data_IF_817667477809
#
_entry.id   IF_817667477809
#
_cell.length_a   1.000
_cell.length_b   1.000
_cell.length_c   1.000
_cell.angle_alpha   90.00
_cell.angle_beta   90.00
_cell.angle_gamma   90.00
#
_symmetry.space_group_name_H-M   'P 1'
#
loop_
_entity.id
_entity.type
_entity.pdbx_description
1 polymer ?
#
# COMPACT_ATOMS: atom_id res chain seq x y z
N UNK A 1 32.25 34.30 13.27
CA UNK A 1 30.86 32.86 14.02
C UNK A 1 29.41 32.92 12.79
N UNK A 2 29.33 34.21 12.65
CA UNK A 2 28.48 34.46 11.12
C UNK A 2 28.78 33.53 9.96
N UNK A 3 30.09 34.08 9.84
CA UNK A 3 30.15 33.50 8.20
C UNK A 3 30.53 31.90 8.13
N UNK A 4 30.55 31.53 9.23
CA UNK A 4 30.75 29.21 9.27
C UNK A 4 29.10 29.59 9.67
N UNK A 5 27.68 29.65 9.97
CA UNK A 5 26.56 29.39 10.10
C UNK A 5 26.09 29.34 8.78
N UNK A 6 26.29 30.77 7.99
CA UNK A 6 25.95 30.75 6.72
C UNK A 6 26.32 29.83 6.00
N UNK A 7 27.73 29.54 6.26
CA UNK A 7 28.43 28.49 4.62
C UNK A 7 27.34 27.18 5.48
N UNK A 8 27.21 26.90 6.57
CA UNK A 8 26.84 25.81 6.62
C UNK A 8 25.66 25.69 6.32
N UNK A 9 24.57 26.89 6.49
CA UNK A 9 23.28 26.60 6.54
C UNK A 9 23.45 26.49 5.03
N UNK A 10 24.01 27.32 3.91
CA UNK A 10 24.32 27.48 2.64
C UNK A 10 24.22 25.95 2.40
N UNK A 11 25.20 25.63 2.63
CA UNK A 11 25.55 23.89 2.38
C UNK A 11 24.16 22.94 2.48
N UNK A 12 23.72 23.06 3.70
CA UNK A 12 22.80 22.15 4.18
C UNK A 12 21.38 22.44 2.87
N UNK A 13 21.55 23.93 2.95
CA UNK A 13 20.28 23.83 1.99
C UNK A 13 20.45 23.27 0.18
N UNK A 14 21.95 23.76 -0.27
CA UNK A 14 22.07 22.80 -0.94
C UNK A 14 22.08 21.15 -1.30
N UNK A 15 22.04 20.33 0.12
CA UNK A 15 22.81 19.17 -0.23
C UNK A 15 21.09 18.85 0.02
N UNK A 16 20.35 19.41 0.51
CA UNK A 16 18.25 19.21 0.75
C UNK A 16 17.89 19.54 -0.87
N UNK A 17 18.07 20.35 -1.63
CA UNK A 17 17.47 20.63 -2.91
C UNK A 17 18.52 19.43 -3.83
N UNK A 18 19.31 19.24 -3.44
CA UNK A 18 19.71 17.68 -4.51
C UNK A 18 19.88 16.40 -4.29
N UNK A 19 18.78 16.14 -3.30
CA UNK A 19 18.11 15.49 -2.78
C UNK A 19 16.61 15.52 -2.67
N UNK A 20 16.19 16.54 -2.93
CA UNK A 20 14.44 16.73 -3.73
C UNK A 20 14.70 16.50 -5.15
N UNK A 21 15.98 17.23 -5.55
CA UNK A 21 15.94 16.81 -6.88
C UNK A 21 15.93 15.67 -7.57
N UNK A 22 16.99 14.97 -6.51
CA UNK A 22 17.18 13.40 -6.94
C UNK A 22 16.03 12.32 -7.13
N UNK A 23 15.53 12.44 -5.86
CA UNK A 23 14.09 12.28 -5.57
C UNK A 23 12.92 11.90 -6.67
N UNK A 24 13.31 13.19 -7.26
CA UNK A 24 12.40 13.75 -8.39
C UNK A 24 12.69 12.88 -9.19
N UNK A 25 13.83 13.23 -9.84
CA UNK A 25 14.25 12.52 -10.98
C UNK A 25 13.81 10.66 -10.76
N UNK A 26 14.34 9.95 -9.66
CA UNK A 26 13.78 8.79 -9.44
C UNK A 26 12.24 8.98 -10.01
N UNK A 27 11.52 9.33 -9.37
CA UNK A 27 10.22 9.54 -9.50
C UNK A 27 9.85 9.72 -10.66
N UNK A 28 10.38 10.42 -11.80
CA UNK A 28 10.22 10.01 -12.91
C UNK A 28 10.42 9.12 -13.75
N UNK A 29 11.50 8.73 -13.32
CA UNK A 29 11.91 7.57 -14.21
C UNK A 29 11.17 6.58 -13.85
N UNK A 30 10.94 5.94 -12.46
CA UNK A 30 9.91 5.33 -11.94
C UNK A 30 8.13 4.98 -13.15
N UNK A 31 7.96 6.36 -13.18
CA UNK A 31 6.13 6.74 -13.60
C UNK A 31 6.40 6.08 -15.29
N UNK A 32 7.64 6.53 -15.69
CA UNK A 32 8.08 6.49 -17.17
C UNK A 32 8.49 4.64 -17.35
N UNK A 33 8.04 3.75 -16.37
CA UNK A 33 7.73 2.41 -16.50
C UNK A 33 9.75 1.83 -16.62
N UNK A 34 10.28 2.17 -16.39
CA UNK A 34 11.96 2.01 -16.70
C UNK A 34 12.11 0.99 -15.27
N UNK A 35 12.41 0.05 -15.96
CA UNK A 35 12.85 -1.16 -15.33
C UNK A 35 14.17 -1.27 -14.38
N UNK A 36 13.37 -0.47 -13.21
CA UNK A 36 14.67 -0.19 -11.67
C UNK A 36 15.01 -1.68 -11.13
N UNK A 37 16.30 -1.76 -10.92
CA UNK A 37 16.89 -2.63 -10.11
C UNK A 37 16.22 -2.80 -8.63
N UNK A 38 15.76 -3.97 -8.15
CA UNK A 38 15.19 -4.21 -6.72
C UNK A 38 15.27 -2.89 -5.71
N UNK A 39 16.67 -3.31 -5.57
CA UNK A 39 17.43 -2.30 -4.30
C UNK A 39 17.12 -1.25 -4.70
N UNK A 40 16.47 -0.66 -5.98
CA UNK A 40 16.57 0.90 -6.09
C UNK A 40 14.74 1.20 -6.28
N UNK A 41 14.11 0.36 -6.42
CA UNK A 41 12.89 0.12 -6.23
C UNK A 41 12.27 0.62 -4.91
N UNK A 42 13.30 -0.13 -3.70
CA UNK A 42 12.24 0.09 -2.32
C UNK A 42 13.14 1.35 -1.64
N UNK A 43 14.52 1.99 -2.07
CA UNK A 43 14.87 3.22 -1.87
C UNK A 43 13.87 4.72 -2.62
N UNK A 44 13.38 3.73 -3.67
CA UNK A 44 12.07 4.84 -3.83
C UNK A 44 11.06 5.18 -3.57
N UNK A 45 10.46 3.47 -2.49
CA UNK A 45 9.11 3.71 -2.17
C UNK A 45 9.52 4.51 -0.81
N UNK A 46 10.61 4.50 -0.09
CA UNK A 46 11.12 5.15 1.41
C UNK A 46 10.97 6.44 0.97
N UNK A 47 11.23 7.09 -0.29
CA UNK A 47 11.58 8.27 -0.73
C UNK A 47 9.67 8.46 -0.30
N UNK A 48 8.89 7.86 -1.50
CA UNK A 48 7.45 8.62 -2.16
C UNK A 48 7.07 8.39 -0.46
N UNK A 49 7.61 7.74 0.44
CA UNK A 49 6.29 7.30 1.84
C UNK A 49 7.10 8.90 2.86
N UNK A 50 8.24 8.84 2.81
CA UNK A 50 8.57 10.35 3.35
C UNK A 50 7.90 11.81 2.69
N UNK A 51 8.08 11.53 1.73
CA UNK A 51 7.31 12.94 1.19
C UNK A 51 5.84 13.08 1.24
N UNK A 52 5.52 12.21 1.05
CA UNK A 52 3.77 11.69 0.98
C UNK A 52 2.72 12.86 1.95
N UNK A 53 3.33 13.13 3.20
CA UNK A 53 2.75 14.32 4.00
C UNK A 53 2.91 15.73 3.31
N UNK A 54 4.16 16.10 2.96
CA UNK A 54 4.07 17.00 2.10
C UNK A 54 3.19 17.32 0.96
N UNK A 55 3.14 16.18 0.05
CA UNK A 55 2.39 16.05 -0.94
C UNK A 55 1.11 16.48 -1.01
N UNK A 56 0.47 16.01 0.08
CA UNK A 56 -0.93 15.89 0.62
C UNK A 56 -1.08 17.38 1.00
N UNK A 57 -0.64 18.23 1.69
CA UNK A 57 -0.57 19.32 2.25
C UNK A 57 -0.18 19.98 1.20
N UNK A 58 -0.02 20.46 -0.23
CA UNK A 58 0.47 20.84 -1.52
C UNK A 58 -1.05 20.63 -1.86
N UNK A 59 -0.77 19.54 -2.15
CA UNK A 59 -2.00 18.83 -3.17
C UNK A 59 -3.45 19.65 -2.47
N UNK A 60 -3.93 19.47 -1.06
CA UNK A 60 -4.84 20.34 -0.81
C UNK A 60 -4.65 21.77 -0.65
N UNK A 61 -3.94 22.65 -0.83
CA UNK A 61 -3.71 23.75 -0.94
C UNK A 61 -4.09 24.46 -2.18
N UNK A 62 -3.70 23.81 -3.04
CA UNK A 62 -3.58 23.83 -4.51
C UNK A 62 -5.32 23.10 -5.22
N UNK A 63 -5.85 22.75 -4.07
CA UNK A 63 -7.01 22.36 -4.34
C UNK A 63 -7.63 20.85 -5.13
N UNK A 64 -6.57 20.19 -4.56
CA UNK A 64 -6.78 18.98 -5.34
C UNK A 64 -7.13 17.82 -4.29
N UNK A 65 -7.96 16.92 -4.61
CA UNK A 65 -9.00 16.12 -3.73
C UNK A 65 -7.82 15.03 -2.89
N UNK A 66 -8.51 14.96 -1.86
CA UNK A 66 -7.59 13.52 -1.15
C UNK A 66 -7.34 11.89 -1.62
N UNK A 67 -8.68 11.90 -2.58
CA UNK A 67 -8.76 10.78 -3.08
C UNK A 67 -7.91 10.41 -4.49
N UNK A 68 -7.50 11.94 -5.24
CA UNK A 68 -6.95 11.63 -6.46
C UNK A 68 -5.76 11.64 -5.84
N UNK A 69 -5.42 12.22 -4.83
CA UNK A 69 -3.67 11.75 -4.27
C UNK A 69 -3.35 10.74 -3.56
N UNK A 70 -4.53 10.37 -3.31
CA UNK A 70 -4.40 8.75 -2.23
C UNK A 70 -4.40 7.29 -3.47
N UNK A 71 -5.26 7.85 -4.66
CA UNK A 71 -4.98 6.51 -6.00
C UNK A 71 -3.72 6.81 -6.36
N UNK A 72 -3.27 8.16 -6.73
CA UNK A 72 -1.90 7.97 -7.45
C UNK A 72 -0.95 7.76 -6.41
N UNK A 73 -0.64 7.92 -5.32
CA UNK A 73 -0.23 6.74 -4.56
C UNK A 73 0.13 5.86 -4.32
N UNK A 74 -1.27 5.07 -4.51
CA UNK A 74 -1.42 3.60 -4.43
C UNK A 74 -1.36 3.06 -5.68
N UNK A 75 -1.63 3.50 -7.05
CA UNK A 75 -0.99 3.08 -8.79
C UNK A 75 0.69 3.27 -8.25
N UNK A 76 1.46 3.94 -7.94
CA UNK A 76 2.74 4.67 -7.62
C UNK A 76 3.20 3.01 -6.79
N UNK A 77 2.88 2.88 -5.70
CA UNK A 77 3.65 1.53 -5.15
C UNK A 77 3.05 0.29 -5.24
N UNK A 78 1.90 0.14 -6.34
CA UNK A 78 1.58 -0.99 -6.58
C UNK A 78 2.56 -1.34 -8.17
N UNK A 79 3.01 -0.13 -9.01
CA UNK A 79 4.03 -0.17 -10.08
C UNK A 79 5.27 -0.54 -9.44
N UNK A 80 6.07 0.31 -8.15
CA UNK A 80 7.53 -0.11 -7.11
C UNK A 80 7.62 -1.05 -7.02
N UNK A 81 6.06 -2.16 -6.17
CA UNK A 81 6.17 -3.31 -5.71
C UNK A 81 5.99 -4.24 -6.90
N UNK A 82 5.61 -4.22 -8.00
CA UNK A 82 5.94 -4.77 -9.59
C UNK A 82 7.24 -4.99 -10.18
N UNK A 83 7.48 -3.80 -10.26
CA UNK A 83 9.53 -3.79 -10.36
C UNK A 83 10.10 -4.58 -9.74
N UNK A 84 9.93 -4.78 -8.10
CA UNK A 84 10.90 -5.25 -7.49
C UNK A 84 10.65 -6.74 -7.93
N UNK A 85 9.95 -7.23 -8.90
CA UNK A 85 10.13 -8.98 -9.19
C UNK A 85 10.28 -9.99 -8.09
N UNK A 86 9.92 -9.39 -6.72
CA UNK A 86 9.66 -10.41 -5.45
C UNK A 86 8.71 -11.43 -5.89
N UNK A 87 9.09 -12.74 -5.90
CA UNK A 87 8.25 -13.97 -6.12
C UNK A 87 8.00 -14.06 -4.64
N UNK A 88 6.66 -14.66 -4.54
CA UNK A 88 6.19 -14.92 -3.11
C UNK A 88 5.61 -16.69 -2.77
N UNK A 89 5.94 -17.65 -1.87
CA UNK A 89 4.87 -18.55 -1.84
C UNK A 89 3.66 -18.50 -1.92
N UNK A 90 2.59 -19.57 -2.34
CA UNK A 90 1.27 -19.21 -2.17
C UNK A 90 0.95 -18.94 -0.45
N UNK A 91 1.41 -19.49 0.41
CA UNK A 91 1.07 -20.31 1.79
C UNK A 91 1.66 -18.40 2.38
N UNK A 92 2.50 -17.45 1.64
CA UNK A 92 2.89 -16.96 2.64
C UNK A 92 2.41 -15.12 1.83
N UNK A 93 1.54 -15.47 1.02
CA UNK A 93 0.17 -14.61 1.04
C UNK A 93 -0.75 -14.62 1.02
N UNK A 94 -1.45 -13.36 1.85
CA UNK A 94 -2.55 -13.12 2.42
C UNK A 94 -3.81 -12.55 1.25
N UNK A 95 -5.07 -12.43 0.71
CA UNK A 95 -5.86 -11.37 0.65
C UNK A 95 -6.22 -11.30 1.64
N UNK A 96 -6.01 -10.07 1.79
CA UNK A 96 -7.25 -9.14 2.65
C UNK A 96 -8.57 -8.52 2.31
N UNK A 97 -9.76 -8.74 2.08
CA UNK A 97 -11.10 -8.08 1.55
C UNK A 97 -12.32 -7.41 2.94
N UNK A 98 -12.31 -6.35 2.30
CA UNK A 98 -13.58 -5.63 3.45
C UNK A 98 -14.58 -6.59 3.48
N UNK A 99 -15.26 -6.30 4.79
CA UNK A 99 -17.08 -7.09 5.19
C UNK A 99 -17.53 -6.54 3.88
N UNK A 100 -17.72 -5.32 4.00
CA UNK A 100 -19.09 -4.90 3.03
C UNK A 100 -18.63 -5.68 1.73
N UNK A 101 -18.07 -6.29 1.02
CA UNK A 101 -18.08 -7.37 0.00
C UNK A 101 -19.08 -8.45 0.38
N UNK A 102 -19.31 -8.73 1.50
CA UNK A 102 -20.27 -10.08 1.64
C UNK A 102 -22.18 -9.11 1.11
N UNK A 103 -22.70 -9.78 1.09
CA UNK A 103 -24.01 -9.79 1.18
C UNK A 103 -24.80 -8.90 2.20
N UNK A 104 -25.42 -8.20 2.58
CA UNK A 104 -25.99 -7.43 3.71
C UNK A 104 -26.73 -8.35 4.47
N UNK A 105 -27.58 -9.00 3.62
CA UNK A 105 -28.70 -9.92 4.68
C UNK A 105 -28.09 -11.63 4.57
N UNK A 106 -26.76 -11.45 4.16
CA UNK A 106 -26.13 -13.13 4.85
C UNK A 106 -25.79 -13.03 5.98
N UNK A 107 -26.53 -14.58 6.20
CA UNK A 107 -27.04 -14.83 8.30
C UNK A 107 -25.10 -15.41 8.27
N UNK A 108 -24.36 -15.60 7.67
CA UNK A 108 -22.97 -16.24 7.91
C UNK A 108 -21.84 -15.01 8.04
N UNK A 109 -21.20 -15.47 9.21
CA UNK A 109 -19.90 -14.73 9.77
C UNK A 109 -18.79 -14.75 9.37
N UNK A 110 -18.18 -14.14 8.27
CA UNK A 110 -17.35 -14.63 7.58
C UNK A 110 -16.19 -13.97 8.03
N UNK A 111 -16.38 -12.94 9.16
CA UNK A 111 -14.93 -12.25 9.47
C UNK A 111 -14.55 -13.32 10.35
N UNK A 112 -15.31 -13.98 11.27
CA UNK A 112 -14.61 -15.05 12.31
C UNK A 112 -13.71 -15.98 11.34
N UNK A 113 -14.48 -16.72 10.71
CA UNK A 113 -13.92 -17.70 9.28
C UNK A 113 -14.36 -17.55 8.36
N UNK A 114 -13.63 -17.16 7.03
CA UNK A 114 -14.11 -17.36 5.81
C UNK A 114 -15.10 -18.00 5.08
N UNK A 115 -14.46 -19.52 5.35
CA UNK A 115 -15.11 -21.20 5.32
C UNK A 115 -16.10 -20.87 5.73
N UNK A 116 -16.79 -20.20 6.92
CA UNK A 116 -18.46 -20.04 6.81
C UNK A 116 -19.36 -19.29 5.79
N UNK A 117 -18.72 -19.24 4.78
CA UNK A 117 -19.14 -18.96 3.51
C UNK A 117 -19.75 -20.17 2.71
N UNK A 118 -21.15 -20.30 2.49
CA UNK A 118 -21.55 -20.97 2.22
C UNK A 118 -21.72 -21.17 0.36
N UNK A 119 -21.39 -20.70 -0.12
CA UNK A 119 -21.09 -20.22 -1.65
C UNK A 119 -22.23 -20.48 -2.72
N UNK A 120 -23.24 -19.28 -2.34
CA UNK A 120 -24.46 -19.45 -2.51
C UNK A 120 -24.38 -18.28 -3.72
N UNK A 121 -22.95 -18.10 -4.64
CA UNK A 121 -23.01 -16.95 -5.40
C UNK A 121 -23.54 -15.52 -5.56
N UNK A 122 -24.22 -14.86 -4.22
CA UNK A 122 -24.36 -14.09 -4.22
C UNK A 122 -23.84 -12.87 -4.25
N UNK A 123 -22.61 -13.02 -3.48
CA UNK A 123 -21.64 -11.80 -3.21
C UNK A 123 -20.13 -12.46 -3.62
N UNK A 124 -19.16 -11.66 -3.70
CA UNK A 124 -17.10 -11.68 -4.90
C UNK A 124 -16.96 -12.62 -3.37
N UNK A 125 -17.63 -12.64 -2.44
CA UNK A 125 -16.53 -13.62 -1.64
C UNK A 125 -16.87 -15.16 -1.79
N UNK A 126 -17.62 -15.79 -2.66
CA UNK A 126 -17.49 -17.05 -3.23
C UNK A 126 -16.27 -17.32 -3.88
N UNK A 127 -16.05 -16.42 -5.10
CA UNK A 127 -15.06 -16.36 -6.02
C UNK A 127 -13.94 -15.88 -5.57
N UNK A 128 -13.99 -15.14 -4.04
CA UNK A 128 -12.23 -14.39 -3.47
C UNK A 128 -11.66 -16.34 -3.23
N UNK A 129 -13.00 -16.86 -2.56
CA UNK A 129 -12.57 -18.04 -1.54
C UNK A 129 -12.33 -19.28 -2.62
N UNK A 130 -13.24 -19.26 -3.80
CA UNK A 130 -12.49 -20.36 -4.56
C UNK A 130 -10.65 -20.12 -5.25
N UNK A 131 -10.92 -18.13 -5.55
CA UNK A 131 -9.46 -18.80 -5.79
C UNK A 131 -8.61 -18.39 -4.63
N UNK A 132 -8.62 -18.59 -3.80
CA UNK A 132 -7.60 -18.46 -2.33
C UNK A 132 -7.62 -19.81 -2.26
N UNK A 133 -8.14 -21.12 -2.58
CA UNK A 133 -8.05 -22.48 -2.61
C UNK A 133 -7.60 -22.97 -3.90
N UNK A 134 -7.80 -22.55 -4.77
CA UNK A 134 -7.34 -22.51 -6.04
C UNK A 134 -5.94 -22.55 -5.66
N UNK A 135 -4.88 -21.48 -5.68
CA UNK A 135 -4.10 -21.09 -5.36
C UNK A 135 -3.22 -21.26 -4.16
N UNK A 136 -3.58 -21.57 -3.00
CA UNK A 136 -3.30 -21.92 -2.13
C UNK A 136 -2.71 -20.79 -1.20
N UNK A 137 -3.64 -19.55 -1.47
CA UNK A 137 -3.10 -18.50 -0.94
C UNK A 137 -4.19 -18.58 0.27
N UNK A 138 -4.03 -17.25 1.21
CA UNK A 138 -4.82 -17.43 2.83
C UNK A 138 -5.66 -16.41 2.35
N UNK A 139 -7.07 -16.19 3.02
CA UNK A 139 -8.38 -15.40 2.42
C UNK A 139 -8.43 -14.87 3.87
N UNK A 140 -8.32 -13.57 4.34
CA UNK A 140 -9.23 -12.89 5.19
C UNK A 140 -10.09 -11.95 5.13
N UNK A 141 -11.62 -12.13 5.64
CA UNK A 141 -12.54 -10.82 5.45
C UNK A 141 -12.21 -10.00 7.12
N UNK A 142 -12.05 -8.54 6.59
CA UNK A 142 -11.88 -7.25 7.60
C UNK A 142 -13.09 -6.33 7.69
N UNK A 143 -13.84 -6.42 8.98
CA UNK A 143 -14.74 -5.09 9.37
C UNK A 143 -13.70 -3.86 9.67
N UNK A 144 -12.74 -3.38 9.43
CA UNK A 144 -12.02 -2.42 9.31
C UNK A 144 -10.48 -2.38 9.80
N UNK A 145 -9.67 -1.14 9.94
CA UNK A 145 -8.40 -1.60 10.11
C UNK A 145 -8.00 -2.04 10.86
N UNK A 146 -8.76 -2.44 12.47
CA UNK A 146 -8.07 -3.11 13.32
C UNK A 146 -8.03 -4.71 13.33
N UNK A 147 -9.27 -4.95 12.23
CA UNK A 147 -9.23 -6.45 11.96
C UNK A 147 -8.41 -6.49 11.38
N UNK A 148 -8.29 -5.78 10.15
CA UNK A 148 -6.98 -6.05 9.11
C UNK A 148 -5.04 -6.16 9.72
N UNK A 149 -5.33 -5.45 10.92
CA UNK A 149 -3.70 -5.62 11.24
C UNK A 149 -3.99 -6.68 12.53
N UNK A 150 -5.15 -7.16 12.88
CA UNK A 150 -5.19 -8.55 13.92
C UNK A 150 -4.71 -9.30 12.65
N UNK A 151 -5.47 -9.77 11.62
CA UNK A 151 -5.49 -10.80 10.56
C UNK A 151 -3.72 -11.22 9.97
N UNK A 152 -3.24 -9.69 9.60
CA UNK A 152 -1.73 -9.50 9.36
C UNK A 152 -1.35 -10.50 10.21
N UNK A 153 -1.12 -9.61 11.72
CA UNK A 153 -0.49 -9.84 12.86
C UNK A 153 -0.08 -11.96 13.00
N UNK A 154 -1.32 -12.54 12.95
CA UNK A 154 -1.48 -13.60 13.32
C UNK A 154 -1.26 -14.29 12.39
N UNK A 155 -1.64 -14.05 10.86
CA UNK A 155 -1.16 -14.57 10.09
C UNK A 155 0.38 -14.52 8.94
N UNK A 156 0.69 -13.61 9.79
CA UNK A 156 2.25 -12.87 9.39
C UNK A 156 2.49 -13.33 8.12
N UNK A 157 2.17 -13.16 6.89
CA UNK A 157 1.82 -13.16 5.28
C UNK A 157 3.47 -12.24 4.94
N UNK A 158 4.36 -12.71 3.86
CA UNK A 158 5.20 -11.68 3.37
C UNK A 158 4.78 -11.25 2.69
N UNK A 159 3.10 -11.29 2.01
CA UNK A 159 2.76 -10.10 0.53
C UNK A 159 1.39 -10.39 1.22
N UNK A 160 0.45 -8.73 0.92
CA UNK A 160 -0.88 -8.49 1.10
C UNK A 160 -1.51 -8.42 -0.17
N UNK A 161 -2.38 -9.12 -0.82
CA UNK A 161 -2.84 -8.52 -1.64
C UNK A 161 -4.35 -7.96 -1.00
N UNK A 162 -4.69 -6.60 -0.79
CA UNK A 162 -5.94 -5.85 -0.43
C UNK A 162 -6.73 -5.65 -1.41
N UNK A 163 -7.43 -6.04 -0.78
CA UNK A 163 -9.40 -4.80 -1.48
C UNK A 163 -9.43 -4.37 -0.88
N UNK A 164 -9.84 -3.05 -0.98
CA UNK A 164 -10.56 -1.79 -0.23
C UNK A 164 -10.60 -0.71 -1.01
N UNK A 165 -11.94 0.35 -0.22
CA UNK A 165 -11.86 1.67 -0.93
C UNK A 165 -10.00 2.62 -0.81
N UNK A 166 -9.98 3.34 -1.31
CA UNK A 166 -9.12 4.34 -1.47
C UNK A 166 -8.84 4.57 -0.15
N UNK A 167 -9.19 5.18 0.57
CA UNK A 167 -8.99 5.82 2.10
C UNK A 167 -8.11 4.72 2.84
N UNK A 168 -8.94 3.02 2.73
CA UNK A 168 -8.85 2.05 3.61
C UNK A 168 -6.91 1.87 2.81
N UNK A 169 -7.10 1.43 1.90
CA UNK A 169 -6.04 1.13 1.44
C UNK A 169 -4.60 2.24 1.39
N UNK A 170 -4.64 3.36 1.26
CA UNK A 170 -4.14 4.19 1.49
C UNK A 170 -3.39 4.16 2.78
N UNK A 171 -4.37 4.08 4.01
CA UNK A 171 -3.93 3.37 5.29
C UNK A 171 -3.29 2.19 5.70
N UNK A 172 -3.93 1.20 4.98
CA UNK A 172 -3.52 0.21 5.13
C UNK A 172 -1.89 -0.12 4.20
N UNK A 173 -1.20 0.75 3.38
CA UNK A 173 -0.07 0.98 3.10
C UNK A 173 1.19 1.07 3.67
N UNK A 174 0.19 2.23 4.40
CA UNK A 174 1.40 2.69 5.59
C UNK A 174 1.45 1.79 6.47
N UNK A 175 0.25 1.74 7.15
CA UNK A 175 0.98 0.46 8.25
C UNK A 175 1.28 -0.34 8.27
N UNK A 176 1.44 -1.22 6.97
CA UNK A 176 2.29 -2.29 6.44
C UNK A 176 3.59 -2.35 6.69
N UNK A 177 4.49 -0.73 6.93
CA UNK A 177 5.90 -0.73 7.21
C UNK A 177 6.15 -1.28 8.60
N UNK A 178 5.05 -0.73 10.43
CA UNK A 178 5.39 -1.03 11.02
C UNK A 178 5.16 -2.00 11.82
N UNK A 179 4.54 -3.25 10.85
CA UNK A 179 4.47 -4.96 10.86
C UNK A 179 5.79 -5.80 10.17
#
# INVERSE_FOLDING_TARGET
LNRILTEAFLSAAVICILIAAGGMFFLVLSLLKVNLPPKLSLISRDLVDFFSPAVFRLAKAVGISEEAVSDSYIKLINQLNSQANVHYKPEEVLILVPHCLQKADCPYKITVDVHNCHRCGRCSINGLLAISEERGVKLAVASGGTFARKAIKDQKPKAVVAIACYRDLFSGMRDMKKV
#
